data_IF_691510753776
#
_entry.id   IF_691510753776
#
_cell.length_a   1.000
_cell.length_b   1.000
_cell.length_c   1.000
_cell.angle_alpha   90.00
_cell.angle_beta   90.00
_cell.angle_gamma   90.00
#
_symmetry.space_group_name_H-M   'P 1'
#
loop_
_entity.id
_entity.type
_entity.pdbx_description
1 polymer ?
#
# COMPACT_ATOMS: atom_id res chain seq x y z
N UNK A 1 -24.82 -48.36 -42.65
CA UNK A 1 -25.98 -48.75 -43.26
C UNK A 1 -25.64 -49.71 -44.71
N UNK A 2 -26.88 -50.82 -44.65
CA UNK A 2 -26.80 -51.18 -46.12
C UNK A 2 -27.96 -50.94 -46.92
N UNK A 3 -27.59 -50.45 -48.31
CA UNK A 3 -28.70 -50.16 -49.02
C UNK A 3 -28.82 -51.06 -49.89
N UNK A 4 -30.05 -51.13 -50.72
CA UNK A 4 -29.68 -52.75 -51.28
C UNK A 4 -29.77 -54.15 -50.90
N UNK A 5 -29.82 -54.23 -49.42
CA UNK A 5 -29.19 -55.01 -48.61
C UNK A 5 -29.98 -56.45 -48.93
N UNK A 6 -31.05 -56.61 -50.22
CA UNK A 6 -31.99 -57.84 -50.11
C UNK A 6 -32.71 -57.98 -51.85
N UNK A 7 -32.46 -59.00 -52.28
CA UNK A 7 -32.24 -59.10 -53.63
C UNK A 7 -32.19 -60.52 -54.13
N UNK A 8 -33.10 -60.92 -55.51
CA UNK A 8 -33.48 -62.35 -56.14
C UNK A 8 -32.14 -62.31 -56.94
N UNK A 9 -31.59 -63.49 -56.77
CA UNK A 9 -30.17 -63.91 -57.84
C UNK A 9 -30.93 -64.64 -59.46
N UNK A 10 -31.01 -63.60 -60.36
CA UNK A 10 -31.46 -64.12 -61.05
C UNK A 10 -30.46 -64.38 -62.68
N UNK A 11 -29.42 -64.83 -62.50
CA UNK A 11 -28.04 -66.11 -62.93
C UNK A 11 -26.72 -64.85 -63.40
N UNK A 12 -27.18 -63.29 -62.85
CA UNK A 12 -25.93 -62.55 -63.01
C UNK A 12 -25.44 -62.02 -61.63
N UNK A 13 -23.95 -61.52 -61.54
CA UNK A 13 -23.09 -61.39 -60.20
C UNK A 13 -24.12 -59.76 -60.14
N UNK A 14 -24.38 -59.61 -58.60
CA UNK A 14 -24.99 -58.73 -57.66
C UNK A 14 -24.05 -57.58 -57.60
N UNK A 15 -23.83 -56.56 -58.10
CA UNK A 15 -22.93 -55.07 -57.74
C UNK A 15 -23.57 -54.32 -57.46
N UNK A 16 -24.75 -54.54 -56.40
CA UNK A 16 -25.34 -52.82 -56.56
C UNK A 16 -25.80 -52.96 -54.96
N UNK A 17 -25.42 -54.04 -54.31
CA UNK A 17 -25.25 -53.81 -52.70
C UNK A 17 -24.02 -52.55 -52.00
N UNK A 18 -24.42 -51.78 -51.86
CA UNK A 18 -23.72 -51.08 -51.03
C UNK A 18 -23.91 -50.99 -49.41
N UNK A 19 -22.71 -50.91 -48.88
CA UNK A 19 -22.07 -51.07 -46.87
C UNK A 19 -21.94 -49.78 -47.53
N UNK A 20 -22.49 -48.61 -46.56
CA UNK A 20 -22.08 -47.46 -45.92
C UNK A 20 -21.66 -47.85 -44.59
N UNK A 21 -20.46 -47.80 -44.51
CA UNK A 21 -19.86 -47.59 -42.89
C UNK A 21 -19.57 -46.41 -42.39
N UNK A 22 -19.90 -45.91 -41.43
CA UNK A 22 -19.95 -44.64 -40.92
C UNK A 22 -19.13 -44.95 -39.26
N UNK A 23 -17.66 -44.56 -39.66
CA UNK A 23 -16.85 -44.67 -38.38
C UNK A 23 -18.02 -44.05 -36.95
N UNK A 24 -17.90 -44.38 -36.09
CA UNK A 24 -18.41 -44.30 -34.27
C UNK A 24 -17.51 -42.38 -34.63
N UNK A 25 -18.54 -41.86 -33.58
CA UNK A 25 -17.55 -40.58 -33.51
C UNK A 25 -17.40 -40.27 -31.65
N UNK A 26 -16.65 -39.85 -30.58
CA UNK A 26 -16.83 -39.68 -29.60
C UNK A 26 -16.00 -37.87 -28.45
N UNK A 27 -16.45 -37.78 -27.96
CA UNK A 27 -15.90 -36.33 -27.37
C UNK A 27 -14.96 -36.52 -26.59
N UNK A 28 -14.07 -35.37 -26.15
CA UNK A 28 -12.70 -35.50 -24.43
C UNK A 28 -13.22 -34.34 -24.14
N UNK A 29 -14.13 -34.52 -22.83
CA UNK A 29 -14.03 -33.06 -22.17
C UNK A 29 -14.46 -33.59 -20.44
N UNK A 30 -15.15 -32.63 -19.93
CA UNK A 30 -15.03 -32.82 -18.12
C UNK A 30 -16.80 -32.91 -18.24
N UNK A 31 -17.06 -33.77 -17.42
CA UNK A 31 -18.46 -33.95 -16.76
C UNK A 31 -18.67 -32.21 -15.95
N UNK A 32 -20.29 -32.31 -15.98
CA UNK A 32 -20.34 -30.69 -14.67
C UNK A 32 -19.60 -31.03 -13.16
N UNK A 33 -18.76 -30.02 -12.80
CA UNK A 33 -17.96 -30.10 -11.58
C UNK A 33 -16.44 -30.59 -12.30
N UNK A 34 -16.58 -30.71 -13.66
CA UNK A 34 -15.00 -30.91 -13.73
C UNK A 34 -13.84 -29.88 -13.90
N UNK A 35 -14.29 -28.62 -14.09
CA UNK A 35 -13.61 -27.64 -14.05
C UNK A 35 -14.11 -26.69 -12.38
N UNK A 36 -12.87 -26.57 -11.56
CA UNK A 36 -13.13 -26.56 -10.32
C UNK A 36 -12.11 -24.87 -10.20
N UNK A 37 -12.22 -23.62 -8.98
CA UNK A 37 -11.31 -22.81 -9.06
C UNK A 37 -11.02 -21.67 -10.17
N UNK A 38 -12.11 -22.15 -11.18
CA UNK A 38 -11.85 -21.49 -12.51
C UNK A 38 -12.83 -20.18 -12.38
N UNK A 39 -12.36 -18.84 -12.24
CA UNK A 39 -12.76 -17.63 -11.27
C UNK A 39 -12.30 -16.72 -13.21
N UNK A 40 -11.40 -16.80 -13.33
CA UNK A 40 -11.11 -15.71 -14.73
C UNK A 40 -11.84 -16.10 -16.06
N UNK A 41 -10.72 -15.55 -16.81
CA UNK A 41 -10.73 -15.75 -18.29
C UNK A 41 -10.22 -15.90 -19.70
N UNK A 42 -10.37 -16.28 -20.54
CA UNK A 42 -9.00 -16.97 -21.23
C UNK A 42 -8.24 -17.74 -21.54
N UNK A 43 -8.94 -19.13 -20.42
CA UNK A 43 -8.19 -20.40 -20.38
C UNK A 43 -8.72 -21.10 -22.03
N UNK A 44 -7.67 -21.76 -22.27
CA UNK A 44 -7.75 -22.24 -23.50
C UNK A 44 -7.24 -23.29 -23.71
N UNK A 45 -7.92 -24.50 -24.14
CA UNK A 45 -7.51 -26.25 -24.04
C UNK A 45 -7.18 -26.03 -25.51
N UNK A 46 -6.45 -27.13 -25.58
CA UNK A 46 -5.93 -28.13 -27.05
C UNK A 46 -6.21 -29.75 -26.73
N UNK A 47 -6.76 -30.20 -27.47
CA UNK A 47 -7.21 -31.65 -27.73
C UNK A 47 -5.67 -32.36 -28.35
N UNK A 48 -4.90 -31.41 -29.09
CA UNK A 48 -4.04 -31.98 -30.10
C UNK A 48 -4.25 -31.40 -31.18
N UNK A 49 -5.43 -31.06 -31.48
CA UNK A 49 -6.12 -31.10 -33.05
C UNK A 49 -6.93 -29.62 -32.75
N UNK A 50 -8.07 -29.76 -31.82
CA UNK A 50 -8.92 -28.61 -31.63
C UNK A 50 -8.22 -27.92 -30.94
N UNK A 51 -8.47 -26.55 -30.55
CA UNK A 51 -8.35 -25.27 -29.76
C UNK A 51 -9.53 -25.00 -28.96
N UNK A 52 -10.26 -24.71 -28.02
CA UNK A 52 -11.60 -24.26 -27.32
C UNK A 52 -10.73 -23.55 -26.54
N UNK A 53 -11.94 -22.13 -26.34
CA UNK A 53 -11.94 -21.33 -25.31
C UNK A 53 -12.42 -21.44 -24.32
N UNK A 54 -12.36 -22.08 -22.81
CA UNK A 54 -13.31 -21.83 -21.71
C UNK A 54 -13.87 -20.66 -21.25
N UNK A 55 -15.27 -20.47 -21.65
CA UNK A 55 -16.11 -18.87 -20.71
C UNK A 55 -15.35 -19.31 -19.11
N UNK A 56 -15.67 -17.97 -18.84
CA UNK A 56 -14.93 -17.89 -17.39
C UNK A 56 -16.37 -17.94 -15.97
N UNK A 57 -15.58 -19.03 -15.44
CA UNK A 57 -16.92 -19.70 -14.37
C UNK A 57 -17.32 -20.94 -15.31
N UNK A 58 -16.92 -21.12 -16.31
CA UNK A 58 -17.87 -23.12 -16.75
C UNK A 58 -17.12 -23.79 -15.50
N UNK A 59 -18.09 -24.60 -15.42
CA UNK A 59 -17.85 -25.99 -14.34
C UNK A 59 -17.84 -26.98 -15.17
N UNK A 60 -17.79 -27.32 -17.38
CA UNK A 60 -17.16 -28.19 -18.02
C UNK A 60 -16.67 -27.66 -19.09
N UNK A 61 -16.23 -28.41 -19.50
CA UNK A 61 -15.80 -28.40 -21.10
C UNK A 61 -15.62 -29.61 -22.33
N UNK A 62 -15.92 -29.08 -23.26
CA UNK A 62 -16.13 -30.03 -23.96
C UNK A 62 -15.43 -29.86 -25.55
N UNK A 63 -14.24 -30.91 -26.25
CA UNK A 63 -14.25 -30.83 -27.80
C UNK A 63 -15.04 -31.12 -28.60
N UNK A 64 -15.03 -30.40 -29.73
CA UNK A 64 -15.73 -31.02 -31.06
C UNK A 64 -15.86 -32.99 -31.26
N UNK A 65 -16.59 -33.52 -31.75
CA UNK A 65 -16.36 -35.03 -31.99
C UNK A 65 -15.01 -35.80 -32.93
N UNK A 66 -14.56 -36.95 -32.04
CA UNK A 66 -13.85 -37.26 -33.48
C UNK A 66 -14.12 -38.74 -33.48
N UNK A 67 -13.38 -39.08 -34.76
CA UNK A 67 -13.34 -40.39 -35.34
C UNK A 67 -12.85 -41.65 -34.01
N UNK A 68 -13.73 -42.61 -33.64
CA UNK A 68 -12.75 -43.67 -32.65
C UNK A 68 -11.57 -44.22 -33.60
N UNK A 69 -10.75 -44.44 -32.71
CA UNK A 69 -9.35 -44.59 -33.09
C UNK A 69 -8.57 -43.55 -32.83
N UNK A 70 -8.55 -42.27 -32.59
CA UNK A 70 -7.79 -40.60 -32.35
C UNK A 70 -7.82 -40.83 -31.15
N UNK A 71 -6.39 -40.30 -31.11
CA UNK A 71 -5.94 -40.05 -30.12
C UNK A 71 -5.86 -38.60 -29.45
N UNK A 72 -5.92 -38.58 -28.39
CA UNK A 72 -5.92 -36.69 -27.64
C UNK A 72 -4.79 -36.59 -27.01
N UNK A 73 -4.24 -35.29 -26.59
CA UNK A 73 -3.42 -35.00 -25.81
C UNK A 73 -3.83 -33.82 -25.31
N UNK A 74 -4.07 -33.19 -24.19
CA UNK A 74 -4.77 -32.11 -23.59
C UNK A 74 -4.05 -31.59 -23.05
N UNK A 75 -3.86 -29.87 -23.36
CA UNK A 75 -2.75 -29.06 -22.79
C UNK A 75 -3.43 -27.78 -23.22
N UNK A 76 -2.63 -26.91 -22.42
CA UNK A 76 -3.66 -25.52 -21.70
C UNK A 76 -2.36 -24.77 -22.41
N UNK A 77 -3.24 -24.31 -23.62
CA UNK A 77 -2.56 -23.28 -24.38
C UNK A 77 -2.29 -21.70 -24.09
N UNK A 78 -3.43 -21.53 -23.14
CA UNK A 78 -3.27 -20.11 -22.32
C UNK A 78 -3.89 -19.92 -21.06
N UNK A 79 -3.10 -19.87 -20.14
CA UNK A 79 -3.88 -19.61 -18.39
C UNK A 79 -4.96 -18.19 -18.45
N UNK A 80 -5.69 -18.47 -17.47
CA UNK A 80 -6.54 -17.89 -17.40
C UNK A 80 -6.09 -16.09 -17.16
N UNK A 81 -6.28 -14.56 -17.52
CA UNK A 81 -5.69 -13.40 -17.51
C UNK A 81 -6.16 -12.83 -16.36
N UNK A 82 -7.35 -12.74 -15.85
CA UNK A 82 -8.23 -11.51 -15.08
C UNK A 82 -9.16 -12.40 -14.33
N UNK A 83 -9.72 -12.83 -13.38
CA UNK A 83 -7.94 -12.90 -12.18
C UNK A 83 -7.13 -13.91 -12.84
N UNK A 84 -5.50 -13.90 -12.88
CA UNK A 84 -4.81 -14.50 -13.36
C UNK A 84 -4.78 -15.50 -12.41
N UNK A 85 -4.43 -17.05 -12.84
CA UNK A 85 -4.63 -18.04 -12.15
C UNK A 85 -3.62 -19.14 -13.14
N UNK A 86 -3.62 -20.15 -11.99
CA UNK A 86 -2.68 -21.35 -12.80
C UNK A 86 -3.57 -22.59 -12.80
N UNK A 87 -3.84 -23.27 -13.59
CA UNK A 87 -4.90 -23.91 -13.78
C UNK A 87 -3.85 -25.55 -14.31
N UNK A 88 -4.11 -26.76 -13.77
CA UNK A 88 -3.53 -27.87 -14.46
C UNK A 88 -5.05 -28.99 -14.64
N UNK A 89 -4.65 -29.87 -16.11
CA UNK A 89 -5.28 -30.87 -16.51
C UNK A 89 -5.19 -32.02 -15.91
N UNK A 90 -5.70 -32.79 -15.33
CA UNK A 90 -5.89 -34.30 -15.10
C UNK A 90 -6.32 -35.08 -16.23
N UNK A 91 -5.68 -36.60 -16.15
CA UNK A 91 -6.35 -37.57 -17.84
C UNK A 91 -6.15 -36.44 -18.56
N UNK A 92 -4.93 -36.43 -19.20
CA UNK A 92 -4.23 -35.49 -20.31
C UNK A 92 -3.98 -36.33 -21.51
N UNK A 93 -3.96 -37.76 -21.56
CA UNK A 93 -4.04 -38.23 -22.88
C UNK A 93 -4.58 -39.38 -22.86
N UNK A 94 -4.56 -39.88 -24.26
CA UNK A 94 -5.84 -41.62 -24.62
C UNK A 94 -6.21 -41.16 -25.69
N UNK A 95 -6.93 -42.69 -25.93
CA UNK A 95 -7.77 -42.94 -27.40
C UNK A 95 -9.27 -42.87 -27.29
N UNK A 96 -9.75 -42.50 -28.20
CA UNK A 96 -11.39 -42.33 -28.68
C UNK A 96 -11.64 -44.00 -29.12
N UNK A 97 -12.54 -44.47 -28.28
CA UNK A 97 -12.41 -46.09 -28.65
C UNK A 97 -14.13 -46.31 -28.76
N UNK A 98 -14.47 -46.32 -27.30
CA UNK A 98 -16.08 -47.04 -27.12
C UNK A 98 -17.15 -45.98 -26.48
N UNK A 99 -16.68 -44.87 -25.78
CA UNK A 99 -17.38 -43.92 -24.96
C UNK A 99 -16.76 -42.46 -25.20
N UNK A 100 -17.68 -41.18 -24.93
CA UNK A 100 -17.63 -40.24 -24.79
C UNK A 100 -16.15 -39.77 -23.34
N UNK A 101 -14.68 -39.08 -23.47
CA UNK A 101 -14.24 -38.60 -22.03
C UNK A 101 -14.90 -37.98 -21.44
N UNK A 102 -15.32 -38.07 -19.97
CA UNK A 102 -16.07 -36.75 -19.21
C UNK A 102 -15.16 -36.75 -17.79
N UNK A 103 -13.89 -37.71 -17.83
CA UNK A 103 -12.94 -37.44 -16.58
C UNK A 103 -11.54 -36.40 -16.33
N UNK A 104 -11.74 -35.88 -17.81
CA UNK A 104 -10.59 -34.99 -17.98
C UNK A 104 -10.91 -33.60 -17.30
N UNK A 105 -10.25 -33.40 -16.35
CA UNK A 105 -10.53 -32.57 -15.22
C UNK A 105 -9.71 -31.38 -15.43
N UNK A 106 -9.95 -30.26 -14.63
CA UNK A 106 -9.19 -28.92 -14.69
C UNK A 106 -9.31 -28.54 -13.58
N UNK A 107 -8.28 -28.31 -12.56
CA UNK A 107 -8.12 -27.42 -11.22
C UNK A 107 -7.22 -26.02 -11.31
N UNK A 108 -7.80 -25.25 -11.09
CA UNK A 108 -7.37 -24.18 -11.28
C UNK A 108 -7.38 -23.19 -9.64
N UNK A 109 -6.12 -22.26 -9.29
CA UNK A 109 -5.70 -21.61 -7.82
C UNK A 109 -5.63 -20.40 -9.10
N UNK A 110 -6.32 -19.06 -8.18
CA UNK A 110 -6.05 -17.61 -8.11
C UNK A 110 -4.43 -17.56 -7.70
N UNK A 111 -3.43 -16.79 -8.57
CA UNK A 111 -2.34 -16.58 -8.39
C UNK A 111 -2.32 -15.09 -6.99
N UNK A 112 -1.32 -15.29 -6.25
CA UNK A 112 -1.24 -13.63 -5.35
C UNK A 112 -0.40 -13.13 -5.67
N UNK A 113 -0.57 -11.85 -5.23
CA UNK A 113 0.79 -10.88 -5.34
C UNK A 113 0.84 -9.84 -4.51
N UNK A 114 1.72 -9.29 -4.23
CA UNK A 114 2.25 -8.55 -3.30
C UNK A 114 1.56 -6.66 -3.58
N UNK A 115 1.77 -6.35 -2.55
CA UNK A 115 1.76 -4.38 -2.72
C UNK A 115 2.45 -4.06 -1.76
N UNK A 116 3.02 -2.97 -2.74
CA UNK A 116 4.28 -2.40 -2.12
C UNK A 116 5.38 -1.41 -2.54
N UNK A 117 6.47 -0.96 -2.57
CA UNK A 117 7.22 -0.08 -2.36
C UNK A 117 8.82 -0.90 -3.11
N UNK A 118 9.46 -0.34 -4.24
CA UNK A 118 10.47 -0.80 -4.37
C UNK A 118 11.82 0.24 -3.06
N UNK A 119 12.78 0.11 -3.44
CA UNK A 119 14.03 0.33 -2.16
C UNK A 119 13.87 2.04 -2.80
N UNK A 120 14.08 3.13 -1.80
CA UNK A 120 13.54 4.71 -2.05
C UNK A 120 12.14 4.83 -2.11
N UNK A 121 11.13 3.83 -2.31
CA UNK A 121 9.76 4.44 -2.43
C UNK A 121 9.22 4.89 -1.17
N UNK A 122 10.35 4.57 -0.13
CA UNK A 122 9.83 5.23 1.45
C UNK A 122 11.03 5.89 1.56
N UNK A 123 10.82 7.41 1.92
CA UNK A 123 11.47 8.54 1.82
C UNK A 123 11.15 9.72 3.08
N UNK A 124 12.15 10.20 3.83
CA UNK A 124 11.94 10.81 4.67
C UNK A 124 11.92 10.56 6.02
N UNK A 125 11.44 8.83 5.89
CA UNK A 125 10.79 8.24 7.22
C UNK A 125 11.92 8.20 8.50
N UNK A 126 12.33 9.06 9.43
CA UNK A 126 13.32 8.83 10.20
C UNK A 126 12.68 8.65 11.76
N UNK A 127 11.37 8.36 12.06
CA UNK A 127 10.37 8.50 13.54
C UNK A 127 10.15 6.82 13.44
N UNK A 128 9.15 6.63 14.89
CA UNK A 128 9.12 4.85 15.13
C UNK A 128 7.32 5.10 14.81
N UNK A 129 7.04 3.62 14.64
CA UNK A 129 5.33 3.33 14.61
C UNK A 129 4.83 4.00 13.35
N UNK A 130 5.64 3.86 12.52
CA UNK A 130 4.78 4.10 10.72
C UNK A 130 3.53 2.89 10.66
N UNK A 131 2.23 2.95 10.57
CA UNK A 131 1.84 1.76 9.96
C UNK A 131 1.02 1.69 8.71
N UNK A 132 1.00 1.49 7.76
CA UNK A 132 0.44 1.46 6.28
C UNK A 132 -0.58 0.42 6.72
N UNK A 133 -1.77 0.77 5.95
CA UNK A 133 -2.64 -0.08 5.52
C UNK A 133 -3.26 -0.47 4.23
N UNK A 134 -3.00 -1.39 3.86
CA UNK A 134 -3.77 -1.69 2.26
C UNK A 134 -5.06 -2.06 2.02
N UNK A 135 -6.01 -1.90 2.87
CA UNK A 135 -7.56 -1.54 3.15
C UNK A 135 -7.93 -3.13 3.51
N UNK A 136 -7.08 -4.03 3.77
CA UNK A 136 -6.80 -5.66 4.38
C UNK A 136 -5.81 -5.67 5.39
N UNK A 137 -4.97 -5.58 5.42
CA UNK A 137 -3.71 -5.81 6.07
C UNK A 137 -3.28 -4.21 6.69
N UNK A 138 -2.56 -4.54 7.91
CA UNK A 138 -1.70 -2.96 8.58
C UNK A 138 -0.35 -3.95 9.27
N UNK A 139 0.54 -3.01 8.28
CA UNK A 139 1.85 -3.49 8.62
C UNK A 139 2.41 -2.04 9.72
N UNK A 140 3.57 -2.52 10.69
CA UNK A 140 4.32 -2.02 10.85
C UNK A 140 5.43 -1.70 10.83
N UNK A 141 5.93 -0.40 10.48
CA UNK A 141 7.51 -0.13 9.78
C UNK A 141 8.81 0.01 10.35
N UNK A 142 9.74 -0.41 10.39
CA UNK A 142 11.03 -0.17 11.45
C UNK A 142 11.31 1.33 11.13
N UNK A 143 12.23 1.83 11.69
CA UNK A 143 12.42 3.03 12.30
C UNK A 143 13.82 3.19 10.51
N UNK A 144 13.28 4.13 9.91
CA UNK A 144 14.07 4.22 9.00
C UNK A 144 14.29 3.31 7.66
N UNK A 145 13.36 2.52 7.80
CA UNK A 145 12.83 1.79 6.51
C UNK A 145 12.62 2.71 4.97
N UNK A 146 13.42 1.97 4.15
CA UNK A 146 13.64 2.74 2.55
C UNK A 146 12.33 1.99 1.94
N UNK A 147 11.72 1.26 2.19
CA UNK A 147 10.55 0.00 1.32
C UNK A 147 9.89 -0.52 2.39
N UNK A 148 8.24 -0.82 1.61
CA UNK A 148 7.35 -1.67 2.14
C UNK A 148 7.04 -3.01 1.65
N UNK A 149 6.68 -4.07 1.77
CA UNK A 149 5.86 -4.76 1.14
C UNK A 149 4.51 -5.35 2.26
N UNK A 150 3.58 -5.05 1.57
CA UNK A 150 1.89 -6.02 2.64
C UNK A 150 1.94 -7.63 1.94
N UNK A 151 1.31 -8.50 2.78
CA UNK A 151 1.30 -9.85 2.45
C UNK A 151 0.37 -10.05 1.46
N UNK A 152 1.10 -11.03 0.13
CA UNK A 152 0.17 -11.35 -1.17
C UNK A 152 -1.11 -11.36 -0.75
N UNK A 153 -1.44 -11.19 -1.81
CA UNK A 153 -3.28 -11.13 -2.23
C UNK A 153 -3.38 -11.51 -3.41
N UNK A 154 -5.07 -12.68 -3.73
CA UNK A 154 -5.47 -12.87 -4.92
C UNK A 154 -5.03 -11.85 -5.98
N UNK A 155 -4.64 -12.22 -7.34
CA UNK A 155 -4.83 -11.76 -8.45
C UNK A 155 -6.53 -10.94 -8.76
N UNK A 156 -6.76 -9.88 -9.18
CA UNK A 156 -8.22 -9.12 -8.86
C UNK A 156 -8.47 -8.33 -7.61
N UNK A 157 -8.11 -8.70 -6.86
CA UNK A 157 -8.23 -8.16 -5.58
C UNK A 157 -8.14 -6.32 -5.88
N UNK A 158 -8.40 -5.41 -5.43
CA UNK A 158 -8.58 -4.35 -5.40
C UNK A 158 -7.21 -3.70 -4.22
N UNK A 159 -6.79 -2.69 -3.82
CA UNK A 159 -5.81 -2.53 -2.68
C UNK A 159 -5.83 -0.60 -2.61
N UNK A 160 -6.06 -0.06 -1.73
CA UNK A 160 -6.17 1.04 -1.16
C UNK A 160 -5.00 1.26 0.08
N UNK A 161 -3.98 1.61 -0.25
CA UNK A 161 -2.58 1.78 0.67
C UNK A 161 -3.18 3.30 1.20
N UNK A 162 -2.89 3.44 2.71
CA UNK A 162 -3.39 4.88 3.68
C UNK A 162 -1.78 4.57 4.69
N UNK A 163 -2.01 5.63 5.21
CA UNK A 163 -1.34 5.55 6.41
C UNK A 163 -2.10 5.56 7.79
N UNK A 164 -1.96 4.38 8.35
CA UNK A 164 -3.04 4.12 9.51
C UNK A 164 -2.13 4.88 10.92
N UNK A 165 -1.04 4.94 10.63
CA UNK A 165 -0.61 5.38 12.14
C UNK A 165 0.68 6.17 11.66
N UNK A 166 0.37 7.89 12.03
CA UNK A 166 1.73 8.53 12.05
C UNK A 166 2.98 8.41 12.88
N UNK A 167 3.76 8.72 12.50
CA UNK A 167 5.35 8.86 13.20
C UNK A 167 5.07 9.53 13.99
N UNK A 168 5.70 9.37 15.52
CA UNK A 168 5.25 10.06 16.85
C UNK A 168 6.51 10.64 17.83
N UNK A 169 7.83 10.09 16.92
CA UNK A 169 9.17 10.06 17.57
C UNK A 169 10.30 10.40 16.45
N UNK A 170 10.82 11.29 16.28
CA UNK A 170 10.06 12.44 15.55
C UNK A 170 8.61 12.61 15.21
N UNK A 171 7.42 13.22 15.63
CA UNK A 171 6.55 13.72 14.70
C UNK A 171 7.11 13.78 13.40
N UNK A 172 6.09 12.94 12.55
CA UNK A 172 6.34 13.27 11.08
C UNK A 172 4.72 13.50 10.60
N UNK A 173 4.65 13.84 9.51
CA UNK A 173 3.49 13.39 8.41
C UNK A 173 3.72 13.04 7.19
N UNK A 174 3.33 11.25 7.27
CA UNK A 174 3.79 10.57 5.94
C UNK A 174 2.25 10.82 5.14
N UNK A 175 2.76 10.41 3.63
CA UNK A 175 1.36 10.82 2.60
C UNK A 175 1.96 9.67 1.60
N UNK A 176 0.95 9.11 0.95
CA UNK A 176 1.10 8.01 0.03
C UNK A 176 0.68 8.45 -1.36
N UNK A 177 1.56 8.10 -2.44
CA UNK A 177 0.93 8.58 -3.50
C UNK A 177 1.20 6.66 -4.65
N UNK A 178 0.45 6.72 -5.48
CA UNK A 178 -0.02 5.73 -5.97
C UNK A 178 -0.73 4.80 -5.05
N UNK A 179 -1.31 5.12 -4.30
CA UNK A 179 -2.25 4.46 -3.36
C UNK A 179 -2.81 3.30 -3.58
N UNK A 180 -3.77 3.82 -4.82
CA UNK A 180 -4.96 2.40 -5.27
C UNK A 180 -4.81 1.72 -6.46
N UNK A 181 -5.52 0.81 -6.62
CA UNK A 181 -5.65 -0.01 -7.77
C UNK A 181 -5.69 -1.71 -7.52
N UNK A 182 -6.09 -2.58 -8.23
CA UNK A 182 -6.14 -3.45 -8.58
C UNK A 182 -4.87 -4.32 -8.82
N UNK A 183 -4.61 -5.04 -8.22
CA UNK A 183 -3.50 -6.33 -8.47
C UNK A 183 -3.81 -7.56 -9.24
N UNK A 184 -3.23 -7.15 -10.21
CA UNK A 184 -3.26 -7.55 -12.22
C UNK A 184 -2.17 -9.00 -11.97
N UNK A 185 -1.38 -9.23 -12.98
CA UNK A 185 -0.65 -10.11 -13.29
C UNK A 185 0.37 -10.08 -12.77
N UNK A 186 1.12 -9.19 -11.61
CA UNK A 186 2.47 -8.71 -11.07
C UNK A 186 2.49 -8.46 -9.59
N UNK A 187 3.61 -8.28 -8.54
CA UNK A 187 3.47 -7.69 -7.95
C UNK A 187 3.71 -5.60 -7.98
N UNK A 188 2.71 -5.00 -7.15
CA UNK A 188 2.33 -3.72 -7.53
C UNK A 188 3.62 -2.93 -6.97
N UNK A 189 4.47 -2.48 -7.42
CA UNK A 189 6.01 -2.11 -6.53
C UNK A 189 6.28 -0.40 -6.86
N UNK A 190 5.62 0.44 -7.21
CA UNK A 190 4.86 1.84 -7.49
C UNK A 190 4.41 2.95 -6.53
N UNK A 191 3.79 1.94 -5.41
CA UNK A 191 3.46 2.70 -4.04
C UNK A 191 4.59 3.25 -3.61
N UNK A 192 4.31 4.80 -3.46
CA UNK A 192 5.32 5.54 -2.59
C UNK A 192 4.97 6.32 -1.65
N UNK A 193 5.71 6.14 -0.48
CA UNK A 193 5.07 7.02 0.97
C UNK A 193 6.36 7.91 0.97
N UNK A 194 5.93 9.79 1.41
CA UNK A 194 6.88 10.22 1.82
C UNK A 194 6.73 10.92 3.07
N UNK A 195 7.72 10.91 3.81
CA UNK A 195 7.51 11.61 5.57
C UNK A 195 8.23 13.10 5.21
N UNK A 196 7.71 13.97 6.40
CA UNK A 196 8.28 15.37 6.26
C UNK A 196 7.91 15.21 8.13
N UNK A 197 9.24 15.59 8.40
CA UNK A 197 9.54 15.86 10.21
C UNK A 197 8.69 16.88 10.31
N UNK A 198 7.63 16.86 11.48
CA UNK A 198 6.76 18.52 11.63
C UNK A 198 7.72 19.58 12.24
N UNK A 199 7.64 20.20 12.04
CA UNK A 199 8.22 21.56 13.12
C UNK A 199 6.99 22.29 14.11
N UNK A 200 7.57 23.03 15.13
CA UNK A 200 6.52 23.63 16.09
C UNK A 200 7.42 24.90 16.15
N UNK A 201 6.39 25.78 17.30
CA UNK A 201 6.70 27.02 17.40
C UNK A 201 7.12 26.83 18.97
N UNK A 202 8.22 27.69 19.32
CA UNK A 202 8.29 28.08 20.64
C UNK A 202 8.38 29.20 20.72
N UNK A 203 7.06 29.93 21.88
CA UNK A 203 7.15 31.29 22.46
C UNK A 203 7.42 31.42 23.61
N UNK A 204 7.63 32.18 24.49
CA UNK A 204 7.69 33.22 25.59
C UNK A 204 6.62 33.88 26.46
N UNK A 205 6.24 33.70 27.57
CA UNK A 205 5.21 34.58 27.98
C UNK A 205 6.00 35.11 29.37
N UNK A 206 5.70 36.14 28.96
CA UNK A 206 7.02 37.22 30.15
C UNK A 206 5.65 38.24 30.53
N UNK A 207 5.93 38.03 32.34
CA UNK A 207 4.99 38.71 33.19
C UNK A 207 6.46 39.29 33.70
N UNK A 208 5.71 40.76 34.42
CA UNK A 208 6.69 41.89 35.26
C UNK A 208 7.48 42.52 34.45
N UNK A 209 7.49 42.30 33.26
CA UNK A 209 8.67 43.55 32.35
C UNK A 209 7.55 44.72 32.20
N UNK A 210 8.57 45.44 32.89
CA UNK A 210 8.08 47.30 33.06
C UNK A 210 9.07 48.23 31.93
N UNK A 211 9.32 47.15 31.27
CA UNK A 211 10.95 47.71 29.99
C UNK A 211 9.52 48.20 28.86
N UNK A 212 10.24 48.86 27.92
CA UNK A 212 9.38 48.48 26.15
C UNK A 212 10.12 48.04 25.21
N UNK A 213 11.63 47.84 25.09
CA UNK A 213 12.37 47.23 24.07
C UNK A 213 13.44 46.89 24.40
N UNK A 214 13.96 46.99 25.52
CA UNK A 214 15.40 46.44 25.86
C UNK A 214 15.56 45.03 25.81
N UNK A 215 14.19 44.27 26.43
CA UNK A 215 14.61 42.59 26.37
C UNK A 215 14.99 42.38 25.25
N UNK A 216 15.90 41.38 25.20
CA UNK A 216 15.80 39.97 24.01
C UNK A 216 16.12 38.42 24.50
N UNK A 217 15.15 38.06 24.33
CA UNK A 217 15.24 36.57 24.43
C UNK A 217 15.97 35.99 23.24
N UNK A 218 16.93 34.27 23.05
CA UNK A 218 17.20 34.05 22.49
C UNK A 218 16.56 32.53 22.53
N UNK A 219 16.49 31.76 21.47
CA UNK A 219 16.40 29.97 21.28
C UNK A 219 17.48 29.90 20.53
N UNK A 220 17.53 28.77 20.80
CA UNK A 220 19.51 28.07 19.97
C UNK A 220 20.28 28.85 19.89
N UNK A 221 20.88 29.85 20.44
CA UNK A 221 21.94 30.59 20.49
C UNK A 221 21.57 31.51 19.15
N UNK A 222 20.69 31.93 18.66
CA UNK A 222 20.67 32.73 17.02
C UNK A 222 19.38 33.08 16.79
N UNK A 223 18.04 32.51 17.08
CA UNK A 223 16.88 32.96 16.92
C UNK A 223 16.34 33.70 18.20
N UNK A 224 16.70 35.40 18.04
CA UNK A 224 16.46 36.19 18.67
C UNK A 224 14.91 37.07 18.44
N UNK A 225 14.36 37.72 19.67
CA UNK A 225 13.25 37.40 20.33
C UNK A 225 13.35 38.69 20.93
N UNK A 226 12.80 40.08 20.31
CA UNK A 226 12.57 41.64 20.90
C UNK A 226 11.12 41.71 21.50
N UNK A 227 10.97 41.49 23.14
CA UNK A 227 9.96 41.86 23.70
C UNK A 227 9.54 43.18 23.96
N UNK A 228 8.26 43.34 23.51
CA UNK A 228 7.42 45.23 23.23
C UNK A 228 6.63 44.92 24.58
N UNK A 229 6.37 43.99 25.43
CA UNK A 229 5.24 43.83 26.97
C UNK A 229 5.34 42.70 27.33
N UNK A 230 4.75 42.79 28.28
CA UNK A 230 3.94 41.25 28.73
C UNK A 230 2.94 40.17 28.08
N UNK A 231 3.01 39.32 28.44
CA UNK A 231 2.04 38.26 27.60
C UNK A 231 3.03 37.37 26.75
N UNK A 232 2.61 36.36 25.46
CA UNK A 232 3.00 35.49 24.44
C UNK A 232 3.76 36.32 23.38
N UNK A 233 4.80 36.00 23.37
CA UNK A 233 5.85 36.86 22.00
C UNK A 233 6.40 35.11 21.74
N UNK A 234 6.14 34.84 20.32
CA UNK A 234 6.54 33.72 20.08
C UNK A 234 8.13 34.00 18.91
N UNK A 235 9.14 33.01 18.92
CA UNK A 235 9.99 33.02 18.19
C UNK A 235 10.25 32.56 16.61
N UNK A 236 10.72 33.44 15.57
CA UNK A 236 9.84 33.60 14.33
C UNK A 236 10.77 31.95 13.47
N UNK A 237 11.50 31.48 13.51
CA UNK A 237 12.01 30.45 13.43
C UNK A 237 11.18 28.63 14.59
N UNK A 238 10.47 27.86 14.14
CA UNK A 238 10.17 26.59 14.15
C UNK A 238 11.33 25.69 14.33
N UNK A 239 11.20 24.67 15.35
CA UNK A 239 11.96 23.72 15.70
C UNK A 239 11.48 22.34 15.22
N UNK A 240 12.51 21.81 14.60
CA UNK A 240 11.79 20.50 14.00
C UNK A 240 11.39 19.50 15.51
N UNK A 241 10.82 18.50 14.87
CA UNK A 241 10.41 17.35 15.94
C UNK A 241 11.66 17.13 16.40
N UNK A 242 11.74 16.02 17.85
CA UNK A 242 12.99 15.58 18.06
C UNK A 242 14.08 16.58 18.09
N UNK A 243 14.37 18.15 17.72
CA UNK A 243 15.24 18.76 18.05
C UNK A 243 15.31 19.75 19.10
N UNK A 244 16.75 19.92 19.88
CA UNK A 244 16.17 20.70 20.84
C UNK A 244 15.91 22.11 20.85
N UNK A 245 15.13 22.95 21.83
CA UNK A 245 14.78 24.27 22.11
C UNK A 245 15.94 24.54 23.41
N UNK A 246 16.07 26.01 23.48
CA UNK A 246 16.95 26.74 24.37
C UNK A 246 16.72 28.19 24.78
N UNK A 247 15.29 28.39 25.58
CA UNK A 247 15.86 29.81 25.62
C UNK A 247 16.31 30.10 27.19
N UNK A 248 17.18 31.55 26.36
CA UNK A 248 17.43 32.35 27.41
C UNK A 248 17.52 33.94 27.04
N UNK A 249 17.95 34.23 28.04
CA UNK A 249 17.91 36.01 28.20
C UNK A 249 19.24 36.37 27.55
N UNK A 250 19.21 36.99 26.38
CA UNK A 250 20.35 37.66 25.69
C UNK A 250 20.70 39.10 25.78
N UNK A 251 19.58 39.85 26.00
CA UNK A 251 19.93 40.97 27.06
C UNK A 251 18.89 41.08 27.64
N UNK A 252 19.16 41.75 29.08
CA UNK A 252 18.07 42.23 30.22
C UNK A 252 18.50 43.76 29.75
N UNK A 253 16.56 44.10 30.59
CA UNK A 253 16.27 45.37 30.63
C UNK A 253 17.05 46.30 31.51
N UNK A 254 17.86 47.61 30.80
CA UNK A 254 17.94 48.71 31.31
C UNK A 254 17.46 49.65 32.01
N UNK A 255 16.05 50.07 31.37
CA UNK A 255 15.28 51.09 31.29
C UNK A 255 13.60 50.26 31.73
N UNK A 256 13.26 50.57 32.93
CA UNK A 256 14.08 50.49 34.46
C UNK A 256 14.86 49.20 34.51
N UNK A 257 16.21 49.41 35.47
CA UNK A 257 16.75 47.96 34.93
C UNK A 257 15.54 47.25 36.11
N UNK A 258 15.98 45.57 35.00
CA UNK A 258 15.21 44.63 35.77
C UNK A 258 16.16 42.99 35.24
N UNK A 259 16.04 41.97 35.99
CA UNK A 259 16.13 40.88 36.23
C UNK A 259 15.42 40.02 35.66
N UNK A 260 15.29 39.65 34.25
CA UNK A 260 14.42 38.75 34.05
C UNK A 260 15.34 37.48 34.33
N UNK A 261 14.05 36.06 34.03
CA UNK A 261 14.64 34.68 34.19
C UNK A 261 13.45 34.02 33.37
N UNK A 262 14.20 33.05 32.36
CA UNK A 262 13.70 31.67 32.01
C UNK A 262 13.29 30.68 32.63
N UNK A 263 11.92 30.23 32.91
CA UNK A 263 12.04 29.22 33.60
C UNK A 263 11.78 28.08 32.68
N UNK A 264 12.22 26.83 32.71
CA UNK A 264 12.14 25.70 31.84
C UNK A 264 12.62 25.78 30.40
N UNK A 265 13.30 27.00 30.29
CA UNK A 265 14.11 27.62 29.15
C UNK A 265 14.27 26.58 28.34
N UNK A 266 14.54 25.16 28.54
CA UNK A 266 15.10 24.11 27.98
C UNK A 266 14.75 22.71 27.82
N UNK A 267 14.70 22.06 26.42
CA UNK A 267 14.07 20.68 26.09
C UNK A 267 13.89 19.95 24.55
N UNK A 268 13.32 19.33 24.65
CA UNK A 268 13.19 18.27 22.85
C UNK A 268 11.57 19.26 22.69
N UNK A 269 11.47 19.58 21.42
CA UNK A 269 10.43 19.61 20.53
C UNK A 269 9.89 18.21 20.10
N UNK A 270 8.28 17.60 21.12
CA UNK A 270 7.95 16.94 21.30
C UNK A 270 6.66 15.95 20.83
N UNK A 271 6.73 17.39 19.27
CA UNK A 271 5.02 17.79 18.48
C UNK A 271 3.98 18.68 18.80
N UNK A 272 4.49 19.25 19.50
CA UNK A 272 4.13 20.43 19.89
C UNK A 272 4.29 22.06 19.97
N UNK A 273 3.22 23.17 20.53
CA UNK A 273 4.34 24.05 20.36
C UNK A 273 4.21 23.91 21.72
N UNK A 274 5.83 24.74 22.17
CA UNK A 274 6.29 25.28 23.24
C UNK A 274 5.81 26.74 24.12
N UNK A 275 5.51 26.85 24.83
CA UNK A 275 5.41 28.13 25.73
C UNK A 275 6.45 27.93 27.48
N UNK A 276 7.70 28.86 27.03
CA UNK A 276 8.42 29.28 27.99
C UNK A 276 7.72 30.25 28.56
N UNK A 277 7.72 30.12 30.50
CA UNK A 277 7.72 31.24 31.22
C UNK A 277 8.66 31.96 31.70
N UNK A 278 8.60 33.31 31.43
CA UNK A 278 9.55 34.66 32.09
C UNK A 278 9.38 35.66 32.68
N UNK A 279 9.82 35.40 33.89
CA UNK A 279 9.36 36.40 34.97
C UNK A 279 10.52 37.57 35.19
N UNK A 280 10.55 38.69 35.17
CA UNK A 280 11.18 39.87 34.68
C UNK A 280 10.68 40.78 36.35
N UNK A 281 11.73 41.04 37.29
CA UNK A 281 11.84 42.08 38.48
C UNK A 281 12.75 43.23 38.79
N UNK A 282 11.48 44.56 38.78
CA UNK A 282 12.22 45.42 38.78
C UNK A 282 13.46 45.40 40.00
N UNK A 283 14.77 45.77 39.45
CA UNK A 283 15.68 46.44 40.88
C UNK A 283 15.44 46.91 41.53
N UNK A 284 15.80 47.12 42.79
CA UNK A 284 15.67 48.34 44.00
C UNK A 284 16.75 48.25 44.41
N UNK A 285 17.22 49.75 44.43
CA UNK A 285 18.38 50.79 44.93
C UNK A 285 17.85 51.34 46.22
N UNK A 286 18.29 50.98 47.34
CA UNK A 286 17.78 51.88 48.50
C UNK A 286 18.51 53.16 48.29
N UNK A 287 17.90 54.78 48.16
CA UNK A 287 18.83 55.67 48.55
C UNK A 287 18.82 56.37 49.40
N UNK A 288 19.62 56.68 50.29
CA UNK A 288 19.78 57.39 51.37
C UNK A 288 20.54 58.44 51.11
N UNK A 289 19.93 59.82 51.64
CA UNK A 289 20.46 61.17 51.53
C UNK A 289 20.29 62.08 52.65
N UNK A 290 21.31 62.26 53.45
CA UNK A 290 20.95 63.77 54.77
C UNK A 290 20.73 65.30 54.30
N UNK A 291 19.75 65.33 54.31
CA UNK A 291 19.03 67.01 53.68
C UNK A 291 19.25 67.81 54.48
N UNK A 292 20.66 68.65 54.62
CA UNK A 292 20.79 69.78 55.32
C UNK A 292 20.64 70.72 54.68
N UNK A 293 20.23 72.04 55.21
CA UNK A 293 19.57 73.24 54.81
C UNK A 293 18.54 74.02 55.02
N UNK A 294 17.42 73.32 55.58
CA UNK A 294 15.78 73.74 55.57
C UNK A 294 16.36 74.89 56.93
N UNK A 295 16.02 75.85 56.14
CA UNK A 295 16.02 76.75 57.68
C UNK A 295 14.39 77.49 57.18
N UNK A 296 13.70 77.66 58.30
CA UNK A 296 12.20 78.13 58.74
C UNK A 296 12.23 79.72 58.38
#
# INVERSE_FOLDING_TARGET
>A
TVSNASGTVVGANITNADINCTTNQYTVGSGAGGITGYTGSNLQLTDGTNTITVAGGSTSYVFPARNSGSTYNLSITSQPSSPTQTCNIINITGTLTNANITNATINCTTDTYTVGSVAGGLTGYTGNGLQLSDGTNTITLASGATQFTFPARASGSAYTVTVATQPTTPNQTCSVTNAGGTIAAANVTNVSVSCVTDTHTVSANVTGYAGTTSLVLQNNGGNNLSIAGNGISTFSTSVTSGNPYNVTVLTQPTLPTQTCSVVSGSGTMAGVNVTVVVNCTTNTYAVSGTITGFSS
#
